data_IF_178207236888
#
_entry.id   IF_178207236888
#
_cell.length_a   1.000
_cell.length_b   1.000
_cell.length_c   1.000
_cell.angle_alpha   90.00
_cell.angle_beta   90.00
_cell.angle_gamma   90.00
#
_symmetry.space_group_name_H-M   'P 1'
#
loop_
_entity.id
_entity.type
_entity.pdbx_description
1 polymer ?
#
# COMPACT_ATOMS: atom_id res chain seq x y z
N UNK A 1 -8.63 -11.35 43.97
CA UNK A 1 -9.49 -11.68 43.00
C UNK A 1 -8.95 -11.55 41.73
N UNK A 2 -8.36 -10.38 41.14
CA UNK A 2 -8.08 -10.18 39.91
C UNK A 2 -6.87 -10.51 39.60
N UNK A 3 -5.96 -10.89 40.62
CA UNK A 3 -4.40 -11.42 40.40
C UNK A 3 -4.83 -12.92 39.79
N UNK A 4 -5.81 -13.89 40.80
CA UNK A 4 -6.47 -15.24 40.63
C UNK A 4 -6.76 -15.36 39.58
N UNK A 5 -7.29 -14.67 38.80
CA UNK A 5 -8.35 -14.21 37.05
C UNK A 5 -7.05 -14.18 35.79
N UNK A 6 -6.22 -13.38 36.45
CA UNK A 6 -5.05 -12.74 35.39
C UNK A 6 -4.18 -14.06 35.02
N UNK A 7 -3.92 -15.42 36.70
CA UNK A 7 -3.29 -16.24 36.36
C UNK A 7 -3.92 -17.70 36.10
N UNK A 8 -5.27 -17.54 36.03
CA UNK A 8 -5.96 -18.38 35.59
C UNK A 8 -6.22 -18.28 33.72
N UNK A 9 -6.08 -17.26 33.00
CA UNK A 9 -6.09 -16.73 31.89
C UNK A 9 -4.84 -17.11 30.98
N UNK A 10 -3.57 -16.72 31.96
CA UNK A 10 -2.10 -17.13 31.55
C UNK A 10 -2.16 -18.66 30.76
N UNK A 11 -2.72 -19.38 31.94
CA UNK A 11 -2.54 -21.03 31.77
C UNK A 11 -3.11 -21.57 31.08
N UNK A 12 -4.39 -20.58 30.20
CA UNK A 12 -5.18 -20.69 29.07
C UNK A 12 -4.80 -20.48 27.69
N UNK A 13 -3.27 -19.66 27.95
CA UNK A 13 -3.06 -19.14 26.40
C UNK A 13 -3.36 -17.98 26.36
N UNK A 14 -4.45 -17.06 26.92
CA UNK A 14 -4.58 -15.54 26.81
C UNK A 14 -4.03 -14.73 27.65
N UNK A 15 -3.46 -13.72 26.76
CA UNK A 15 -3.02 -12.69 27.57
C UNK A 15 -4.37 -11.38 27.63
N UNK A 16 -3.72 -10.85 28.41
CA UNK A 16 -4.95 -9.92 28.97
C UNK A 16 -4.57 -8.28 29.06
N UNK A 17 -5.49 -7.13 28.18
CA UNK A 17 -4.67 -6.16 27.66
C UNK A 17 -5.77 -5.18 28.07
N UNK A 18 -5.44 -4.50 29.45
CA UNK A 18 -6.34 -3.11 29.93
C UNK A 18 -5.75 -2.20 29.10
N UNK A 19 -6.43 -1.16 28.17
CA UNK A 19 -6.81 0.20 27.74
C UNK A 19 -7.76 0.61 27.67
N UNK A 20 -8.09 1.87 28.24
CA UNK A 20 -8.87 3.06 28.39
C UNK A 20 -10.08 2.13 29.38
N UNK A 21 -9.85 1.33 30.57
CA UNK A 21 -11.11 0.97 31.04
C UNK A 21 -11.60 -0.08 30.04
N UNK A 22 -11.31 -0.96 29.05
CA UNK A 22 -11.72 -2.35 28.60
C UNK A 22 -10.67 -3.61 28.38
N UNK A 23 -11.22 -4.51 28.98
CA UNK A 23 -10.39 -5.65 29.15
C UNK A 23 -10.37 -6.47 27.46
N UNK A 24 -9.38 -6.45 27.04
CA UNK A 24 -9.54 -7.40 25.49
C UNK A 24 -8.31 -8.98 26.25
N UNK A 25 -9.28 -9.47 25.75
CA UNK A 25 -8.37 -10.74 25.59
C UNK A 25 -8.19 -11.63 24.74
N UNK A 26 -6.68 -11.62 24.34
CA UNK A 26 -6.01 -12.04 23.23
C UNK A 26 -5.62 -13.37 23.42
N UNK A 27 -5.43 -14.59 22.74
CA UNK A 27 -5.21 -15.72 22.16
C UNK A 27 -3.73 -15.52 22.37
N UNK A 28 -3.59 -16.42 22.99
CA UNK A 28 -1.53 -16.53 23.02
C UNK A 28 -1.57 -18.31 22.48
N UNK A 29 -1.40 -18.13 21.16
CA UNK A 29 -0.75 -18.85 20.32
C UNK A 29 0.84 -19.12 20.70
N UNK A 30 1.17 -20.82 20.97
CA UNK A 30 2.96 -20.88 21.22
C UNK A 30 3.37 -20.70 20.05
N UNK A 31 3.02 -20.42 18.40
CA UNK A 31 3.59 -19.06 17.49
C UNK A 31 3.92 -17.66 17.52
N UNK A 32 4.68 -17.75 18.02
CA UNK A 32 5.54 -15.93 18.80
C UNK A 32 4.76 -14.47 18.10
N UNK A 33 3.70 -14.42 17.62
CA UNK A 33 3.18 -13.88 17.35
C UNK A 33 1.81 -13.01 17.74
N UNK A 34 1.94 -12.27 18.25
CA UNK A 34 1.21 -11.60 19.01
C UNK A 34 0.29 -10.79 17.78
N UNK A 35 -1.02 -10.72 17.94
CA UNK A 35 -1.72 -10.27 17.06
C UNK A 35 -2.11 -8.84 17.23
N UNK A 36 -1.60 -7.57 17.30
CA UNK A 36 -1.68 -6.48 17.94
C UNK A 36 -2.76 -5.92 16.75
N UNK A 37 -3.80 -4.84 17.96
CA UNK A 37 -4.78 -4.34 17.65
C UNK A 37 -4.28 -2.38 17.73
N UNK A 38 -4.90 -1.81 16.67
CA UNK A 38 -5.11 -0.27 16.92
C UNK A 38 -6.44 -0.11 17.58
N UNK A 39 -6.30 0.67 18.60
CA UNK A 39 -7.85 1.11 19.03
C UNK A 39 -7.89 2.41 18.41
N UNK A 40 -8.87 2.98 18.84
CA UNK A 40 -9.21 4.60 18.03
C UNK A 40 -10.96 4.73 18.50
N UNK A 41 -11.25 5.87 18.25
CA UNK A 41 -12.62 6.08 19.09
C UNK A 41 -13.49 6.10 17.67
N UNK A 42 -14.24 4.85 17.91
CA UNK A 42 -15.64 4.21 17.13
C UNK A 42 -16.89 5.70 16.81
N UNK A 43 -16.93 6.35 17.78
CA UNK A 43 -17.43 7.51 17.22
C UNK A 43 -17.52 8.21 16.42
N UNK A 44 -15.94 8.98 16.74
CA UNK A 44 -15.42 9.89 15.55
C UNK A 44 -15.34 9.36 14.77
N UNK A 45 -14.29 8.22 14.28
CA UNK A 45 -14.16 7.21 12.91
C UNK A 45 -15.67 7.22 12.18
N UNK A 46 -16.96 6.65 12.59
CA UNK A 46 -18.10 6.60 12.21
C UNK A 46 -18.63 7.97 11.69
N UNK A 47 -18.86 8.45 12.26
CA UNK A 47 -19.20 9.76 12.20
C UNK A 47 -18.17 10.72 10.86
N UNK A 48 -17.32 10.36 11.04
CA UNK A 48 -16.64 11.11 9.70
C UNK A 48 -16.58 10.04 8.19
N UNK A 49 -16.88 9.11 8.44
CA UNK A 49 -17.05 8.25 7.41
C UNK A 49 -18.44 8.30 6.89
N UNK A 50 -19.89 8.79 7.73
CA UNK A 50 -20.99 9.30 7.29
C UNK A 50 -20.57 10.76 6.47
N UNK A 51 -20.08 11.68 6.95
CA UNK A 51 -19.70 13.05 6.56
C UNK A 51 -19.45 12.83 5.43
N UNK A 52 -17.99 11.94 4.96
CA UNK A 52 -17.86 11.52 3.85
C UNK A 52 -18.39 11.44 2.22
N UNK A 53 -19.35 9.46 3.10
CA UNK A 53 -20.58 9.02 2.05
C UNK A 53 -21.60 10.05 1.64
N UNK A 54 -21.79 11.05 2.28
CA UNK A 54 -22.68 12.17 2.35
C UNK A 54 -22.47 13.65 1.86
N UNK A 55 -21.17 13.04 1.39
CA UNK A 55 -20.42 14.40 0.67
C UNK A 55 -20.28 15.39 1.23
N UNK A 56 -20.60 15.18 2.18
CA UNK A 56 -20.48 17.09 3.30
C UNK A 56 -18.77 17.54 3.46
N UNK A 57 -18.79 18.80 3.37
CA UNK A 57 -17.23 19.08 3.56
C UNK A 57 -17.42 19.66 5.13
N UNK A 58 -16.37 19.54 5.75
CA UNK A 58 -16.55 20.10 7.54
C UNK A 58 -15.78 21.59 7.26
N UNK A 59 -15.12 21.48 6.76
CA UNK A 59 -13.62 22.63 6.69
C UNK A 59 -14.01 23.12 4.89
N UNK A 60 -14.10 24.65 5.07
CA UNK A 60 -13.99 25.23 4.21
C UNK A 60 -12.98 25.23 3.08
N UNK A 61 -13.60 25.24 1.97
CA UNK A 61 -12.65 25.37 0.56
C UNK A 61 -11.67 26.42 1.18
N UNK A 62 -10.30 26.51 1.16
CA UNK A 62 -9.20 27.79 0.95
C UNK A 62 -8.91 27.94 0.06
N UNK A 63 -8.35 28.93 -0.64
CA UNK A 63 -7.98 29.50 -1.38
C UNK A 63 -6.84 29.04 -2.26
N UNK A 64 -6.02 28.75 -3.54
CA UNK A 64 -4.33 28.16 -3.59
C UNK A 64 -3.38 28.59 -2.84
N UNK A 65 -2.92 27.26 -2.60
CA UNK A 65 -1.93 27.17 -1.80
C UNK A 65 -0.63 27.23 -2.60
N UNK A 66 -0.08 28.47 -2.16
CA UNK A 66 1.18 28.44 -3.16
C UNK A 66 2.08 27.48 -3.02
N UNK A 67 2.38 27.02 -1.81
CA UNK A 67 3.02 25.95 -1.58
C UNK A 67 2.66 24.88 -0.75
N UNK A 68 2.19 23.80 -1.61
CA UNK A 68 1.60 22.63 -1.04
C UNK A 68 2.81 21.95 -0.66
N UNK A 69 1.92 21.51 0.93
CA UNK A 69 2.78 19.99 2.10
C UNK A 69 3.41 19.38 1.33
N UNK A 70 1.77 18.52 1.12
CA UNK A 70 1.19 17.07 0.93
C UNK A 70 0.67 17.19 -1.05
N UNK A 71 0.88 16.27 -1.65
CA UNK A 71 -0.17 15.64 -2.54
C UNK A 71 -0.63 14.92 -2.64
N UNK A 72 -1.95 14.59 -2.35
CA UNK A 72 -3.03 13.62 -2.14
C UNK A 72 -2.79 12.86 -4.10
N UNK A 73 -2.76 11.66 -4.02
CA UNK A 73 -2.54 11.29 -5.48
C UNK A 73 -3.44 10.38 -5.49
N UNK A 74 -4.28 10.32 -7.04
CA UNK A 74 -5.90 9.59 -6.51
C UNK A 74 -5.58 9.02 -8.51
N UNK A 75 -5.24 7.69 -8.43
CA UNK A 75 -5.36 6.85 -9.97
C UNK A 75 -6.78 6.68 -9.82
N UNK A 76 -7.48 6.88 -10.85
CA UNK A 76 -9.09 6.85 -10.82
C UNK A 76 -9.30 5.90 -12.96
N UNK A 77 -9.92 4.92 -12.53
CA UNK A 77 -10.97 4.79 -13.75
C UNK A 77 -12.28 3.97 -13.37
N UNK A 78 -13.68 4.50 -14.21
CA UNK A 78 -14.36 3.81 -13.64
C UNK A 78 -14.88 3.85 -12.39
N UNK A 79 -14.97 5.04 -11.46
CA UNK A 79 -15.09 5.21 -10.41
C UNK A 79 -16.15 5.64 -9.73
N UNK A 80 -17.09 6.31 -10.77
CA UNK A 80 -18.28 6.97 -10.10
C UNK A 80 -18.60 6.78 -8.95
N UNK A 81 -18.92 5.73 -8.65
CA UNK A 81 -19.66 5.21 -6.87
C UNK A 81 -18.78 5.84 -6.04
N UNK A 82 -17.77 5.32 -6.13
CA UNK A 82 -16.90 5.90 -4.75
C UNK A 82 -15.96 7.18 -4.91
N UNK A 83 -15.74 7.48 -5.74
CA UNK A 83 -14.47 8.74 -5.92
C UNK A 83 -15.02 10.02 -5.73
N UNK A 84 -16.24 10.50 -5.19
CA UNK A 84 -16.46 11.57 -4.22
C UNK A 84 -16.06 11.36 -2.75
N UNK A 85 -16.51 10.32 -2.87
CA UNK A 85 -16.50 9.81 -0.97
C UNK A 85 -14.68 10.33 -0.48
N UNK A 86 -14.08 9.17 -1.82
CA UNK A 86 -12.53 9.31 -1.38
C UNK A 86 -12.15 10.48 -1.22
N UNK A 87 -11.97 11.43 -2.64
CA UNK A 87 -12.31 12.58 -2.74
C UNK A 87 -12.84 13.77 -1.43
N UNK A 88 -14.01 13.61 -0.91
CA UNK A 88 -14.17 14.24 0.09
C UNK A 88 -13.45 13.67 1.79
N UNK A 89 -13.23 12.69 1.75
CA UNK A 89 -12.18 12.33 3.08
C UNK A 89 -10.68 13.22 3.13
N UNK A 90 -9.78 13.48 1.63
CA UNK A 90 -9.33 14.59 1.14
C UNK A 90 -9.29 16.54 1.81
N UNK A 91 -11.01 16.76 0.74
CA UNK A 91 -11.03 17.90 1.38
C UNK A 91 -11.23 17.78 2.90
N UNK A 92 -11.73 17.26 3.50
CA UNK A 92 -12.01 16.83 5.34
C UNK A 92 -10.58 17.42 6.03
N UNK A 93 -9.35 16.84 5.23
CA UNK A 93 -8.28 17.23 6.36
C UNK A 93 -8.37 18.39 7.05
N UNK A 94 -7.98 18.69 8.27
CA UNK A 94 -7.57 19.59 8.93
C UNK A 94 -6.19 20.48 8.58
N UNK A 95 -5.74 20.32 7.43
CA UNK A 95 -4.59 21.00 6.72
C UNK A 95 -4.92 21.58 5.33
N UNK A 96 -5.13 22.49 5.17
CA UNK A 96 -5.04 23.42 3.83
C UNK A 96 -3.89 23.27 2.97
N UNK A 97 -3.06 23.02 3.18
CA UNK A 97 -1.48 23.24 2.22
C UNK A 97 -1.66 21.86 1.83
N UNK A 98 -3.08 21.30 0.77
CA UNK A 98 -2.72 20.08 0.09
C UNK A 98 -2.87 20.11 -1.16
N UNK A 99 -2.36 19.54 -2.23
CA UNK A 99 -2.81 19.40 -3.58
C UNK A 99 -3.22 18.14 -3.76
N UNK A 100 -4.35 18.36 -4.59
CA UNK A 100 -5.20 16.89 -4.84
C UNK A 100 -5.23 16.44 -6.27
N UNK A 101 -4.28 15.68 -6.82
CA UNK A 101 -3.91 15.05 -7.95
C UNK A 101 -4.95 14.52 -8.25
N UNK A 102 -5.54 13.98 -9.43
CA UNK A 102 -7.02 12.73 -9.83
C UNK A 102 -5.73 13.01 -10.98
N UNK A 103 -5.96 11.37 -10.97
CA UNK A 103 -5.06 11.24 -12.46
C UNK A 103 -6.30 9.89 -13.27
N UNK A 104 -7.14 10.53 -14.35
CA UNK A 104 -7.98 10.02 -15.12
C UNK A 104 -7.71 9.00 -15.84
N UNK A 105 -7.46 7.69 -15.82
CA UNK A 105 -6.84 6.74 -16.53
C UNK A 105 -8.01 5.93 -17.90
N UNK A 106 -8.67 7.47 -18.56
CA UNK A 106 -9.29 6.99 -19.58
C UNK A 106 -10.81 6.63 -19.32
N UNK A 107 -11.63 7.07 -17.77
CA UNK A 107 -13.17 6.53 -17.53
C UNK A 107 -13.77 6.70 -18.66
N UNK A 108 -14.75 5.73 -18.79
CA UNK A 108 -15.93 5.63 -19.89
C UNK A 108 -17.19 6.02 -19.19
N UNK A 109 -17.46 6.04 -17.68
CA UNK A 109 -18.50 6.14 -16.93
C UNK A 109 -18.46 7.90 -16.51
N UNK A 110 -19.14 7.92 -15.46
CA UNK A 110 -19.46 9.23 -14.71
C UNK A 110 -18.81 9.77 -13.97
N UNK A 111 -17.34 9.32 -13.73
CA UNK A 111 -16.17 9.49 -13.14
C UNK A 111 -15.62 10.78 -13.58
N UNK A 112 -15.07 10.79 -14.86
CA UNK A 112 -14.70 12.28 -14.98
C UNK A 112 -15.86 13.56 -14.60
N UNK A 113 -16.44 13.42 -15.09
CA UNK A 113 -17.76 14.53 -14.97
C UNK A 113 -17.87 14.89 -13.43
N UNK A 114 -17.82 13.61 -12.17
CA UNK A 114 -17.82 14.18 -10.96
C UNK A 114 -16.76 14.77 -10.29
N UNK A 115 -15.81 14.18 -10.76
CA UNK A 115 -14.49 14.81 -10.50
C UNK A 115 -13.97 16.26 -11.19
N UNK A 116 -14.59 16.86 -11.99
CA UNK A 116 -14.67 18.17 -12.72
C UNK A 116 -15.71 18.96 -12.22
N UNK A 117 -16.62 18.34 -11.79
CA UNK A 117 -17.34 19.31 -10.31
C UNK A 117 -16.81 19.46 -9.17
N UNK A 118 -16.25 18.48 -8.58
CA UNK A 118 -15.58 18.69 -7.58
C UNK A 118 -13.88 19.72 -7.59
N UNK A 119 -13.36 19.48 -8.21
CA UNK A 119 -12.70 20.65 -9.08
C UNK A 119 -12.90 21.99 -9.15
N UNK A 120 -14.35 22.18 -9.85
CA UNK A 120 -14.64 23.66 -9.74
C UNK A 120 -15.18 24.06 -8.37
N UNK A 121 -15.35 23.35 -7.63
CA UNK A 121 -15.32 23.86 -5.76
C UNK A 121 -14.60 23.81 -5.36
N UNK A 122 -13.07 23.01 -5.58
CA UNK A 122 -11.73 23.23 -4.98
C UNK A 122 -10.68 23.25 -5.95
N UNK A 123 -10.04 24.39 -6.08
CA UNK A 123 -8.99 24.48 -6.67
C UNK A 123 -7.98 23.94 -6.36
N UNK A 124 -7.48 23.18 -5.62
CA UNK A 124 -6.65 22.47 -4.55
C UNK A 124 -6.35 21.15 -5.88
N UNK A 125 -7.48 20.86 -6.28
CA UNK A 125 -7.80 19.82 -7.27
C UNK A 125 -7.31 19.50 -8.74
N UNK A 126 -6.29 18.68 -9.15
CA UNK A 126 -5.77 18.82 -10.51
C UNK A 126 -6.03 17.74 -11.26
N UNK A 127 -6.63 17.70 -12.03
CA UNK A 127 -7.21 16.46 -12.81
C UNK A 127 -5.75 16.40 -14.16
N UNK A 128 -5.52 15.01 -14.28
CA UNK A 128 -4.98 14.74 -15.38
C UNK A 128 -5.63 13.95 -16.02
N UNK A 129 -5.54 13.73 -17.38
CA UNK A 129 -6.11 12.72 -17.97
C UNK A 129 -5.47 11.84 -18.98
N UNK A 130 -5.52 10.56 -18.97
CA UNK A 130 -4.49 9.79 -19.57
C UNK A 130 -5.23 9.36 -21.26
N UNK A 131 -4.41 9.71 -22.03
CA UNK A 131 -5.81 9.49 -23.64
C UNK A 131 -5.60 7.80 -24.07
N UNK A 132 -5.65 7.19 -23.51
CA UNK A 132 -5.91 5.67 -22.67
C UNK A 132 -6.13 5.43 -21.91
N UNK A 133 -6.38 4.10 -21.78
CA UNK A 133 -6.50 3.48 -20.20
C UNK A 133 -4.66 2.96 -20.25
N UNK A 134 -4.08 3.47 -19.69
CA UNK A 134 -2.39 3.27 -19.23
C UNK A 134 -2.44 2.16 -17.47
N UNK A 135 -3.15 1.86 -17.20
CA UNK A 135 -3.07 1.04 -15.76
C UNK A 135 -2.62 1.86 -14.82
N UNK A 136 -2.50 1.58 -13.60
CA UNK A 136 -2.98 1.94 -12.50
C UNK A 136 -1.38 2.36 -11.94
N UNK A 137 -0.21 1.37 -12.55
CA UNK A 137 1.09 2.00 -12.28
C UNK A 137 1.30 3.07 -12.64
N UNK A 138 0.70 3.18 -14.56
CA UNK A 138 1.24 4.37 -15.01
C UNK A 138 0.83 5.58 -14.46
N UNK A 139 -0.45 5.40 -14.36
CA UNK A 139 -1.65 6.53 -13.40
C UNK A 139 -0.81 7.18 -12.07
N UNK A 140 -0.22 6.28 -11.34
CA UNK A 140 0.01 6.77 -9.91
C UNK A 140 1.62 7.66 -10.19
N UNK A 141 2.43 7.05 -11.24
CA UNK A 141 4.05 7.40 -11.67
C UNK A 141 3.61 8.99 -12.75
N UNK A 142 2.59 8.81 -12.90
CA UNK A 142 2.61 10.15 -13.47
C UNK A 142 2.13 11.41 -12.72
N UNK A 143 0.76 10.98 -11.92
CA UNK A 143 1.05 11.86 -10.79
C UNK A 143 1.58 12.44 -9.47
N UNK A 144 2.98 11.14 -9.70
CA UNK A 144 3.81 11.26 -8.63
C UNK A 144 4.95 12.65 -9.33
N UNK A 145 5.16 12.37 -10.75
CA UNK A 145 5.92 13.25 -11.10
C UNK A 145 5.39 14.77 -11.45
N UNK A 146 4.16 14.35 -11.37
CA UNK A 146 3.38 16.37 -11.37
C UNK A 146 3.69 16.73 -10.11
N UNK A 147 3.43 15.95 -8.94
CA UNK A 147 3.23 16.75 -8.00
C UNK A 147 4.61 17.59 -7.41
N UNK A 148 4.21 18.66 -7.01
CA UNK A 148 4.77 19.50 -6.74
C UNK A 148 5.24 20.18 -5.03
N UNK A 149 4.47 19.26 -3.88
CA UNK A 149 4.50 19.25 -2.93
C UNK A 149 5.84 18.53 -1.98
N UNK A 150 6.11 18.99 -1.17
CA UNK A 150 7.32 17.72 -0.62
C UNK A 150 6.76 16.43 -0.61
N UNK A 151 5.71 15.98 0.22
CA UNK A 151 5.14 14.67 0.33
C UNK A 151 4.49 14.60 -0.83
N UNK A 152 4.12 13.34 -0.76
CA UNK A 152 3.26 11.99 -1.27
C UNK A 152 2.48 11.58 -0.42
N UNK A 153 0.84 11.25 -0.54
CA UNK A 153 0.55 10.43 -0.26
C UNK A 153 -0.94 9.57 -1.12
N UNK A 154 -0.86 8.07 -1.39
CA UNK A 154 -1.53 7.96 -2.77
C UNK A 154 -2.98 7.74 -1.49
N UNK A 155 -3.95 7.10 -2.46
CA UNK A 155 -5.48 7.13 -1.95
C UNK A 155 -5.96 5.63 -2.99
N UNK A 156 -6.33 4.86 -2.97
CA UNK A 156 -7.49 4.20 -4.17
C UNK A 156 -8.64 4.83 -4.08
N UNK A 157 -9.30 4.72 -5.02
CA UNK A 157 -10.35 5.71 -5.43
C UNK A 157 -11.79 4.95 -4.93
N UNK A 158 -11.52 3.92 -3.90
CA UNK A 158 -12.62 3.54 -3.30
C UNK A 158 -12.22 3.54 -1.80
N UNK A 159 -10.81 4.42 -1.09
CA UNK A 159 -10.46 3.93 0.22
C UNK A 159 -10.77 5.45 0.53
N UNK A 160 -10.52 5.72 1.91
CA UNK A 160 -10.90 7.28 2.83
C UNK A 160 -9.57 7.06 3.70
N UNK A 161 -9.72 8.61 4.03
CA UNK A 161 -8.37 9.07 4.83
C UNK A 161 -9.02 9.32 5.69
N UNK A 162 -8.59 8.74 7.36
CA UNK A 162 -9.44 9.61 8.59
C UNK A 162 -8.75 10.84 8.77
N UNK A 163 -9.69 11.81 9.10
CA UNK A 163 -9.21 13.18 9.32
C UNK A 163 -8.23 13.17 10.46
N UNK A 164 -7.47 14.14 10.14
CA UNK A 164 -5.67 14.33 11.24
C UNK A 164 -5.11 13.89 10.59
N UNK A 165 -4.83 12.71 9.85
CA UNK A 165 -3.59 12.01 9.23
C UNK A 165 -3.10 12.72 8.77
N UNK A 166 -2.85 13.29 7.55
CA UNK A 166 -2.31 14.57 6.90
C UNK A 166 -1.41 15.22 7.74
N UNK A 167 -1.41 15.89 8.18
CA UNK A 167 -1.05 16.69 9.58
C UNK A 167 0.04 15.85 10.61
N UNK A 168 -0.37 15.00 11.16
CA UNK A 168 -0.16 14.00 12.26
C UNK A 168 1.14 13.54 11.09
N UNK A 169 1.44 12.82 9.91
CA UNK A 169 2.22 12.12 9.02
C UNK A 169 3.09 13.43 8.73
N UNK A 170 2.48 14.41 8.10
CA UNK A 170 3.46 15.60 8.05
C UNK A 170 4.61 16.09 9.19
N UNK A 171 3.97 16.91 10.52
CA UNK A 171 5.04 16.72 11.53
C UNK A 171 5.80 15.78 11.62
N UNK A 172 5.40 14.62 11.79
CA UNK A 172 6.66 13.75 12.17
C UNK A 172 7.68 13.61 11.26
N UNK A 173 7.24 13.43 10.10
CA UNK A 173 8.38 13.40 8.60
C UNK A 173 9.00 14.55 8.22
N UNK A 174 8.60 15.86 8.68
CA UNK A 174 9.48 16.86 8.96
C UNK A 174 10.50 16.76 9.92
N UNK A 175 9.49 17.32 11.74
CA UNK A 175 10.85 17.00 12.64
C UNK A 175 12.13 16.12 12.45
N UNK A 176 11.90 15.02 12.00
CA UNK A 176 12.47 14.18 11.98
C UNK A 176 13.72 13.77 10.97
N UNK A 177 12.89 14.52 9.57
CA UNK A 177 13.23 14.39 8.12
C UNK A 177 13.41 12.97 8.18
N UNK A 178 12.05 12.13 7.72
CA UNK A 178 11.96 10.78 7.94
C UNK A 178 11.53 10.91 6.28
N UNK A 179 12.00 9.86 5.04
CA UNK A 179 11.95 9.76 4.18
C UNK A 179 10.61 9.22 3.81
N UNK A 180 10.30 8.16 4.06
CA UNK A 180 8.63 7.31 4.37
C UNK A 180 8.73 6.97 5.94
N UNK A 181 7.21 7.61 5.95
CA UNK A 181 6.52 7.22 6.69
C UNK A 181 5.29 6.38 6.75
N UNK A 182 5.41 4.90 6.86
CA UNK A 182 3.95 3.91 7.16
C UNK A 182 3.20 4.13 8.26
N UNK A 183 1.84 4.21 8.19
CA UNK A 183 0.75 4.16 8.86
C UNK A 183 -0.64 3.28 9.29
N UNK A 184 -1.11 3.49 9.98
CA UNK A 184 -1.86 2.21 10.61
C UNK A 184 -3.01 2.07 9.99
N UNK A 185 -3.39 1.09 9.00
CA UNK A 185 -4.43 0.52 8.33
C UNK A 185 -5.69 0.13 8.54
N UNK A 186 -7.10 -0.08 8.17
CA UNK A 186 -7.84 -1.01 8.57
C UNK A 186 -8.79 -1.28 7.52
N UNK A 187 -9.22 -2.54 7.18
CA UNK A 187 -9.83 -3.42 6.09
C UNK A 187 -11.00 -3.37 7.04
N UNK A 188 -12.45 -2.72 5.77
CA UNK A 188 -13.78 -2.98 6.16
C UNK A 188 -14.26 -3.22 4.82
N UNK A 189 -15.66 -3.52 4.89
CA UNK A 189 -16.69 -4.20 3.67
C UNK A 189 -17.17 -2.46 3.32
N UNK A 190 -17.25 -2.28 2.13
CA UNK A 190 -17.65 -0.63 1.54
C UNK A 190 -18.95 -0.34 2.02
N UNK A 191 -18.68 0.90 2.32
CA UNK A 191 -19.83 1.41 3.09
C UNK A 191 -20.63 1.61 4.76
N UNK A 192 -19.22 0.58 5.03
CA UNK A 192 -19.99 -0.33 6.47
C UNK A 192 -19.35 0.65 7.11
N UNK A 193 -19.91 0.84 8.42
CA UNK A 193 -19.61 1.53 9.77
C UNK A 193 -18.91 0.11 10.67
N UNK A 194 -17.85 1.17 11.39
CA UNK A 194 -17.15 0.29 12.14
C UNK A 194 -18.38 -0.40 13.21
N UNK A 195 -17.96 -1.50 13.96
CA UNK A 195 -18.96 -2.21 15.33
C UNK A 195 -17.87 -2.47 16.16
N UNK A 196 -16.98 -1.97 15.95
CA UNK A 196 -15.42 -2.10 17.20
C UNK A 196 -14.44 -1.25 17.19
N UNK A 197 -14.22 -0.76 18.54
CA UNK A 197 -13.26 0.42 18.64
C UNK A 197 -11.81 0.04 18.38
N UNK A 198 -11.55 -1.31 17.46
CA UNK A 198 -10.03 -1.50 17.45
C UNK A 198 -10.30 -2.20 15.63
N UNK A 199 -8.79 -2.04 15.38
CA UNK A 199 -8.42 -3.09 14.02
C UNK A 199 -7.30 -3.90 14.07
N UNK A 200 -7.33 -5.16 13.61
CA UNK A 200 -6.02 -5.71 13.34
C UNK A 200 -4.87 -4.65 12.85
N UNK A 201 -3.99 -5.33 13.37
CA UNK A 201 -2.67 -4.48 12.61
C UNK A 201 -2.12 -5.12 11.60
N UNK A 202 -1.56 -4.52 10.35
CA UNK A 202 -1.40 -5.76 9.13
C UNK A 202 -0.16 -6.38 9.76
N UNK A 203 -0.08 -7.66 9.09
CA UNK A 203 0.71 -8.59 9.35
C UNK A 203 2.41 -8.22 9.25
N UNK A 204 2.48 -7.46 8.76
CA UNK A 204 3.64 -6.75 8.41
C UNK A 204 4.85 -5.53 9.56
N UNK A 205 3.91 -5.31 11.04
CA UNK A 205 4.28 -4.81 12.09
C UNK A 205 4.77 -5.10 13.27
N UNK A 206 4.55 -7.09 12.94
CA UNK A 206 4.47 -7.87 13.98
C UNK A 206 6.35 -8.04 14.39
N UNK A 207 6.81 -7.52 13.35
CA UNK A 207 8.28 -7.57 13.50
C UNK A 207 9.20 -6.42 13.63
N UNK A 208 8.44 -4.89 14.14
CA UNK A 208 9.43 -3.78 14.25
C UNK A 208 8.96 -3.27 15.48
N UNK A 209 9.62 -2.66 16.18
CA UNK A 209 9.77 -1.71 17.19
C UNK A 209 9.03 -0.74 16.40
N UNK A 210 7.66 -0.39 16.89
CA UNK A 210 6.86 1.14 16.31
C UNK A 210 7.55 1.97 17.06
N UNK A 211 7.76 3.16 16.40
CA UNK A 211 8.36 4.79 16.14
C UNK A 211 9.77 4.19 16.06
N UNK A 212 10.34 3.18 15.71
CA UNK A 212 11.53 3.28 15.94
C UNK A 212 12.10 3.68 14.14
N UNK A 213 13.27 4.57 13.93
CA UNK A 213 13.52 4.63 12.92
C UNK A 213 14.64 3.46 12.01
N UNK A 214 13.93 3.40 11.00
CA UNK A 214 15.22 2.12 10.25
C UNK A 214 15.66 3.26 9.01
N UNK A 215 16.99 2.74 9.08
CA UNK A 215 17.91 3.81 8.34
C UNK A 215 18.87 2.27 7.08
N UNK A 216 19.27 2.97 6.42
CA UNK A 216 20.27 2.26 5.01
C UNK A 216 21.41 1.87 6.38
N UNK A 217 22.09 0.17 6.04
CA UNK A 217 21.44 -0.47 4.81
C UNK A 217 20.39 -1.21 5.37
N UNK A 218 20.11 -1.41 6.45
CA UNK A 218 19.13 -2.45 7.28
C UNK A 218 17.37 -1.47 6.58
N UNK A 219 17.23 -0.81 6.33
CA UNK A 219 15.91 -0.34 5.06
C UNK A 219 16.09 -1.49 3.63
N UNK A 220 16.95 -2.03 3.10
CA UNK A 220 17.11 -2.22 1.93
C UNK A 220 16.65 -3.84 2.30
N UNK A 221 17.25 -4.31 3.10
CA UNK A 221 16.74 -5.89 3.81
C UNK A 221 15.43 -6.00 4.12
N UNK A 222 14.15 -4.72 4.45
CA UNK A 222 13.10 -4.39 4.97
C UNK A 222 12.30 -5.11 4.38
N UNK A 223 12.26 -5.07 3.01
CA UNK A 223 11.06 -5.57 2.30
C UNK A 223 10.81 -7.32 2.05
N UNK A 224 11.86 -7.86 2.89
CA UNK A 224 11.51 -9.48 2.89
C UNK A 224 12.26 -9.31 4.31
N UNK A 225 12.21 -10.37 5.30
CA UNK A 225 12.29 -11.52 6.52
C UNK A 225 12.75 -12.63 5.67
N UNK A 226 13.64 -12.96 6.50
CA UNK A 226 13.87 -14.60 6.79
C UNK A 226 13.34 -14.75 8.12
N UNK A 227 12.65 -15.36 8.69
CA UNK A 227 11.77 -15.97 10.02
C UNK A 227 11.88 -17.59 10.21
N UNK A 228 12.48 -18.32 10.99
CA UNK A 228 12.56 -19.87 10.99
C UNK A 228 12.50 -20.36 9.66
N UNK A 229 14.15 -20.16 8.96
CA UNK A 229 14.15 -20.85 7.29
C UNK A 229 12.92 -20.23 6.30
N UNK A 230 12.14 -19.40 6.35
CA UNK A 230 10.75 -19.11 5.77
C UNK A 230 10.97 -17.41 4.95
N UNK A 231 11.00 -17.49 3.85
CA UNK A 231 11.09 -16.08 3.78
C UNK A 231 9.54 -14.97 3.71
N UNK A 232 9.19 -14.21 3.92
CA UNK A 232 8.38 -13.60 4.64
C UNK A 232 8.59 -12.01 3.74
N UNK A 233 7.43 -11.62 2.89
CA UNK A 233 7.24 -10.82 2.25
C UNK A 233 6.12 -9.81 2.84
N UNK A 234 6.59 -8.99 2.74
CA UNK A 234 5.91 -7.44 3.65
C UNK A 234 4.73 -7.37 2.75
N UNK A 235 3.98 -7.16 2.97
CA UNK A 235 2.28 -6.52 2.19
C UNK A 235 3.39 -5.16 1.50
N UNK A 236 3.70 -4.67 0.31
CA UNK A 236 3.82 -3.67 -0.34
C UNK A 236 2.62 -3.10 -0.54
N UNK A 237 1.83 -1.93 -0.34
CA UNK A 237 1.24 -0.95 -0.81
C UNK A 237 1.53 0.66 -0.52
N UNK A 238 1.17 1.13 -1.64
CA UNK A 238 1.64 2.61 -1.90
C UNK A 238 0.57 3.85 -0.63
N UNK A 239 -1.04 3.28 -0.64
CA UNK A 239 -1.75 3.87 0.42
C UNK A 239 -1.43 3.25 1.72
N UNK A 240 -1.32 3.95 2.75
CA UNK A 240 -0.91 4.48 3.89
C UNK A 240 0.30 4.68 4.60
N UNK A 241 1.40 5.30 3.39
CA UNK A 241 2.38 5.97 3.30
C UNK A 241 2.00 7.04 3.45
N UNK A 242 3.41 7.95 3.68
CA UNK A 242 3.60 9.51 3.37
C UNK A 242 4.92 9.15 2.80
N UNK A 243 5.44 9.84 1.50
CA UNK A 243 6.49 9.66 1.34
C UNK A 243 7.04 11.09 0.37
N UNK A 244 8.54 11.40 0.62
CA UNK A 244 9.11 12.61 0.12
C UNK A 244 8.84 12.14 -1.41
N UNK A 245 8.49 13.14 -1.73
CA UNK A 245 8.36 13.58 -3.31
C UNK A 245 9.51 12.99 -4.15
N UNK A 246 10.64 13.55 -3.93
CA UNK A 246 11.67 13.30 -4.42
C UNK A 246 12.54 11.89 -4.33
N UNK A 247 11.98 11.14 -3.23
CA UNK A 247 12.28 10.26 -3.17
C UNK A 247 11.18 8.88 -4.31
N UNK A 248 9.92 9.42 -4.45
CA UNK A 248 8.94 8.42 -4.99
C UNK A 248 9.73 9.43 -6.86
N UNK A 249 10.10 9.88 -6.77
CA UNK A 249 10.51 10.36 -8.26
C UNK A 249 11.81 9.77 -8.85
N UNK A 250 13.21 9.44 -7.87
CA UNK A 250 14.12 8.60 -7.59
C UNK A 250 13.54 7.30 -8.08
N UNK A 251 13.06 6.44 -7.16
CA UNK A 251 12.33 5.24 -7.45
C UNK A 251 11.77 5.64 -8.84
N UNK A 252 11.14 5.94 -9.20
CA UNK A 252 10.56 5.84 -10.60
C UNK A 252 11.66 6.10 -11.52
N UNK A 253 13.18 6.83 -11.47
CA UNK A 253 14.27 7.10 -12.42
C UNK A 253 14.61 5.69 -12.62
N UNK A 254 14.35 4.95 -11.26
CA UNK A 254 14.78 3.59 -10.78
C UNK A 254 14.51 2.52 -12.14
N UNK A 255 13.16 2.47 -11.79
CA UNK A 255 12.32 1.45 -12.56
C UNK A 255 12.44 1.93 -14.02
N UNK A 256 12.36 2.90 -14.33
CA UNK A 256 12.56 3.79 -15.52
C UNK A 256 11.31 3.34 -16.05
N UNK A 257 10.90 4.44 -17.30
CA UNK A 257 9.99 4.83 -18.19
C UNK A 257 9.44 3.66 -18.77
N UNK A 258 10.54 3.15 -19.41
CA UNK A 258 9.66 1.69 -20.24
C UNK A 258 8.88 0.37 -19.28
N UNK A 259 9.62 0.54 -18.15
CA UNK A 259 8.26 -0.15 -16.85
C UNK A 259 7.31 0.73 -16.79
N UNK A 260 7.24 1.86 -16.16
CA UNK A 260 5.81 2.25 -15.28
C UNK A 260 4.98 2.51 -17.01
N UNK A 261 5.46 2.74 -18.06
CA UNK A 261 4.88 3.08 -19.04
C UNK A 261 4.26 1.60 -19.59
N UNK A 262 4.52 0.82 -18.81
CA UNK A 262 3.43 -0.75 -19.35
C UNK A 262 2.54 -0.32 -18.75
N UNK A 263 0.90 -0.99 -19.20
CA UNK A 263 -0.29 -1.38 -18.42
C UNK A 263 -0.46 -2.20 -17.73
N UNK A 264 0.38 -2.24 -16.36
CA UNK A 264 -0.17 -2.81 -14.61
C UNK A 264 -1.16 -2.10 -14.39
N UNK A 265 -1.87 -2.92 -13.46
CA UNK A 265 -3.03 -2.45 -12.94
C UNK A 265 -2.88 -3.36 -11.32
N UNK A 266 -2.36 -4.29 -11.10
CA UNK A 266 -2.08 -5.81 -10.18
C UNK A 266 -0.94 -5.66 -9.77
N UNK A 267 -0.85 -5.66 -8.27
CA UNK A 267 0.60 -5.43 -7.60
C UNK A 267 1.26 -4.46 -7.92
N UNK A 268 1.17 -3.76 -8.75
CA UNK A 268 2.33 -2.65 -9.24
C UNK A 268 2.54 -1.71 -7.86
N UNK A 269 2.38 -1.90 -7.00
CA UNK A 269 2.95 -1.43 -5.30
C UNK A 269 3.85 -2.01 -5.14
N UNK A 270 4.04 -3.28 -5.50
CA UNK A 270 5.39 -4.23 -4.86
C UNK A 270 6.52 -3.55 -5.85
N UNK A 271 6.69 -3.32 -6.92
CA UNK A 271 7.94 -2.58 -7.69
C UNK A 271 8.06 -1.12 -6.96
N UNK A 272 7.10 -0.42 -7.18
CA UNK A 272 7.51 0.87 -6.43
C UNK A 272 7.59 0.64 -5.34
N UNK A 273 7.04 -0.06 -4.16
CA UNK A 273 7.95 -0.15 -3.14
C UNK A 273 8.94 -0.61 -2.59
N UNK A 274 9.02 -1.34 -3.36
CA UNK A 274 10.73 -2.20 -4.17
C UNK A 274 11.73 -1.21 -3.96
N UNK A 275 11.35 -0.19 -5.13
CA UNK A 275 11.96 1.13 -6.18
C UNK A 275 12.65 1.72 -4.68
N UNK A 276 11.46 2.34 -3.77
CA UNK A 276 11.57 3.20 -2.85
C UNK A 276 12.32 2.80 -1.38
N UNK A 277 12.27 1.60 -0.88
CA UNK A 277 13.35 1.59 -0.13
C UNK A 277 14.48 0.88 0.19
N UNK A 278 15.04 1.00 -1.75
CA UNK A 278 16.71 1.28 -2.13
C UNK A 278 16.81 3.03 -2.51
N UNK A 279 16.24 3.49 -2.49
CA UNK A 279 16.35 4.95 -2.60
C UNK A 279 16.50 5.53 -1.26
N UNK A 280 15.61 5.39 -0.58
CA UNK A 280 14.82 6.00 0.66
C UNK A 280 16.26 5.97 1.15
N UNK A 281 16.58 7.32 2.59
CA UNK A 281 17.13 6.52 3.30
C UNK A 281 16.89 6.56 4.76
N UNK A 282 15.97 6.78 4.91
CA UNK A 282 14.83 6.34 6.42
C UNK A 282 12.93 6.05 6.36
N UNK A 283 13.15 5.28 7.37
CA UNK A 283 11.68 4.61 7.46
C UNK A 283 11.47 4.80 8.55
N UNK A 284 9.99 4.84 8.70
CA UNK A 284 9.41 4.59 10.43
C UNK A 284 7.86 4.67 10.51
N UNK A 285 7.18 3.73 10.93
CA UNK A 285 5.80 3.14 11.29
C UNK A 285 5.51 4.12 12.42
N UNK A 286 4.57 4.28 12.56
CA UNK A 286 3.90 4.94 13.58
C UNK A 286 2.17 4.91 13.58
N UNK A 287 2.43 4.31 14.99
CA UNK A 287 0.40 3.66 15.32
C UNK A 287 -0.57 4.45 14.96
N UNK A 288 -0.47 5.75 14.21
CA UNK A 288 -2.14 6.41 14.06
C UNK A 288 -2.79 5.96 13.05
N UNK A 289 -4.12 4.95 13.39
CA UNK A 289 -5.09 4.97 12.38
C UNK A 289 -5.17 6.19 11.37
N UNK A 290 -5.39 6.10 10.32
CA UNK A 290 -4.95 7.21 9.24
C UNK A 290 -5.87 6.66 8.00
N UNK A 291 -6.00 5.36 7.47
CA UNK A 291 -6.71 4.97 6.38
C UNK A 291 -7.58 3.97 6.22
N UNK A 292 -8.93 3.30 5.75
CA UNK A 292 -10.07 2.18 5.41
C UNK A 292 -9.96 2.04 4.42
N UNK A 293 -9.19 0.60 4.02
CA UNK A 293 -9.05 0.24 2.89
C UNK A 293 -10.70 -0.79 2.92
N UNK A 294 -11.90 -0.27 1.60
CA UNK A 294 -12.83 -0.78 1.50
C UNK A 294 -12.38 -2.03 0.36
N UNK A 295 -12.79 -3.57 1.25
CA UNK A 295 -12.58 -4.96 0.28
C UNK A 295 -14.10 -4.53 -0.17
N UNK A 296 -14.12 -4.73 -1.66
CA UNK A 296 -15.14 -4.18 -2.71
C UNK A 296 -15.14 -5.56 -4.04
N UNK A 297 -16.26 -6.03 -3.85
CA UNK A 297 -16.62 -7.30 -4.63
C UNK A 297 -16.01 -6.99 -6.09
N UNK A 298 -15.88 -6.32 -6.74
CA UNK A 298 -15.60 -5.39 -8.27
C UNK A 298 -14.30 -4.90 -8.23
N UNK A 299 -13.22 -4.80 -7.02
CA UNK A 299 -12.14 -4.26 -7.14
C UNK A 299 -10.68 -5.62 -8.05
N UNK A 300 -10.32 -4.35 -8.73
CA UNK A 300 -9.36 -5.52 -9.21
C UNK A 300 -8.89 -6.30 -8.45
N UNK A 301 -8.06 -6.14 -7.59
CA UNK A 301 -7.84 -7.60 -6.77
C UNK A 301 -8.91 -8.68 -6.19
N UNK A 302 -10.08 -8.54 -6.06
CA UNK A 302 -10.77 -9.63 -6.15
C UNK A 302 -11.52 -10.81 -7.48
N UNK A 303 -11.01 -10.12 -8.55
CA UNK A 303 -10.74 -10.56 -10.04
C UNK A 303 -9.25 -11.48 -9.85
N UNK A 304 -8.85 -11.76 -8.75
CA UNK A 304 -7.58 -13.19 -9.09
C UNK A 304 -8.03 -14.67 -10.01
N UNK A 305 -9.61 -14.82 -10.95
CA UNK A 305 -9.89 -15.76 -11.80
C UNK A 305 -9.53 -15.06 -13.00
N UNK A 306 -8.74 -14.24 -13.37
CA UNK A 306 -8.62 -14.05 -15.24
C UNK A 306 -7.00 -14.37 -15.45
N UNK A 307 -7.27 -14.77 -16.31
CA UNK A 307 -5.67 -15.13 -16.77
C UNK A 307 -4.66 -13.92 -17.68
N UNK A 308 -5.11 -12.96 -17.78
CA UNK A 308 -4.53 -11.73 -17.80
C UNK A 308 -3.39 -10.98 -16.56
N UNK A 309 -3.93 -11.33 -15.53
CA UNK A 309 -3.26 -11.20 -14.35
C UNK A 309 -2.07 -11.72 -14.15
N UNK A 310 -1.75 -12.94 -14.79
CA UNK A 310 -0.66 -13.23 -14.81
C UNK A 310 0.62 -12.76 -15.34
N UNK A 311 0.35 -11.92 -16.58
CA UNK A 311 1.29 -10.99 -17.48
C UNK A 311 1.49 -9.82 -16.58
N UNK A 312 0.95 -9.37 -15.82
CA UNK A 312 1.17 -8.15 -15.15
C UNK A 312 1.87 -8.67 -13.80
N UNK A 313 1.80 -9.81 -12.88
CA UNK A 313 2.81 -10.19 -12.16
C UNK A 313 4.01 -10.72 -12.67
N UNK A 314 4.12 -11.49 -14.09
CA UNK A 314 5.30 -11.59 -14.57
C UNK A 314 6.31 -10.32 -15.02
N UNK A 315 5.88 -9.17 -15.31
CA UNK A 315 5.95 -8.07 -15.61
C UNK A 315 6.75 -7.40 -14.37
N UNK A 316 6.10 -7.16 -13.13
CA UNK A 316 6.69 -7.10 -12.01
C UNK A 316 8.03 -7.59 -11.27
N UNK A 317 8.08 -9.08 -11.64
CA UNK A 317 8.83 -10.15 -11.28
C UNK A 317 10.10 -8.89 -12.45
N UNK A 318 10.00 -9.24 -12.93
CA UNK A 318 11.07 -8.99 -14.37
C UNK A 318 11.60 -7.68 -14.09
N UNK A 319 10.72 -6.77 -13.76
CA UNK A 319 11.08 -5.65 -13.52
C UNK A 319 12.41 -5.09 -12.26
N UNK A 320 11.76 -5.81 -10.98
CA UNK A 320 12.26 -6.34 -9.65
C UNK A 320 13.57 -7.08 -10.00
N UNK A 321 13.43 -8.31 -10.61
CA UNK A 321 15.01 -8.80 -11.38
C UNK A 321 16.04 -8.08 -12.06
N UNK A 322 15.35 -7.29 -12.38
CA UNK A 322 16.38 -6.13 -13.55
C UNK A 322 16.48 -5.10 -12.31
N UNK A 323 16.05 -4.33 -11.56
CA UNK A 323 16.57 -3.79 -10.72
C UNK A 323 17.74 -4.41 -9.84
N UNK A 324 17.40 -5.35 -9.26
CA UNK A 324 18.62 -6.16 -8.44
C UNK A 324 19.47 -7.31 -9.09
N UNK A 325 19.18 -7.94 -10.70
CA UNK A 325 20.69 -8.56 -11.10
C UNK A 325 21.36 -8.46 -10.46
N UNK A 326 22.41 -7.83 -10.53
CA UNK A 326 23.42 -7.55 -9.68
C UNK A 326 23.99 -7.19 -8.47
N UNK A 327 22.90 -7.56 -7.40
CA UNK A 327 23.10 -7.78 -5.96
C UNK A 327 22.62 -8.68 -5.40
N UNK A 328 22.65 -9.10 -4.10
CA UNK A 328 21.78 -10.05 -3.01
C UNK A 328 20.21 -9.99 -3.09
N UNK A 329 19.76 -9.09 -3.33
CA UNK A 329 18.36 -8.56 -3.25
C UNK A 329 17.86 -9.18 -4.31
N UNK A 330 17.95 -9.85 -4.91
CA UNK A 330 17.24 -11.04 -6.86
C UNK A 330 16.54 -11.83 -5.42
N UNK A 331 16.86 -12.05 -4.11
CA UNK A 331 15.88 -13.16 -3.78
C UNK A 331 14.67 -12.70 -3.60
N UNK A 332 14.38 -11.07 -3.61
CA UNK A 332 12.60 -11.13 -3.35
C UNK A 332 11.86 -11.04 -4.80
N UNK A 333 12.37 -10.77 -6.30
CA UNK A 333 12.15 -11.26 -7.41
C UNK A 333 11.86 -12.45 -7.23
N UNK A 334 13.05 -13.68 -7.04
CA UNK A 334 12.34 -15.09 -7.01
C UNK A 334 11.60 -15.42 -5.86
N UNK A 335 11.21 -14.95 -4.50
CA UNK A 335 10.22 -15.19 -3.85
C UNK A 335 8.65 -14.58 -4.25
N UNK A 336 8.60 -13.71 -4.93
CA UNK A 336 7.85 -13.49 -5.46
C UNK A 336 7.03 -14.00 -6.79
N UNK A 337 8.29 -14.49 -7.67
CA UNK A 337 7.61 -15.39 -8.78
C UNK A 337 7.41 -16.36 -8.33
N UNK A 338 8.25 -17.12 -6.88
CA UNK A 338 7.21 -18.49 -6.57
C UNK A 338 5.74 -18.20 -6.02
N UNK A 339 5.48 -17.02 -5.47
CA UNK A 339 4.30 -16.84 -4.62
C UNK A 339 3.16 -16.29 -5.79
N UNK A 340 3.32 -15.47 -7.01
CA UNK A 340 2.25 -15.80 -7.61
C UNK A 340 2.19 -17.04 -8.83
N UNK A 341 2.69 -18.44 -8.69
CA UNK A 341 2.80 -19.33 -9.72
C UNK A 341 1.58 -19.99 -9.39
N UNK A 342 0.94 -20.03 -10.02
CA UNK A 342 -0.26 -20.64 -9.78
C UNK A 342 -0.48 -21.88 -10.94
N UNK A 343 -0.34 -22.52 -11.29
CA UNK A 343 -0.39 -23.62 -12.69
C UNK A 343 -1.82 -23.41 -13.80
N UNK A 344 -3.13 -22.94 -12.89
CA UNK A 344 -4.27 -22.82 -13.85
C UNK A 344 -4.26 -21.64 -14.30
N UNK A 345 -3.17 -21.15 -14.92
CA UNK A 345 -3.05 -19.81 -15.61
C UNK A 345 -2.38 -19.93 -16.40
N UNK A 346 -1.42 -21.21 -16.55
CA UNK A 346 -0.46 -21.08 -17.88
C UNK A 346 -1.12 -21.47 -19.13
N UNK A 347 -1.06 -20.14 -19.99
CA UNK A 347 -1.18 -20.24 -21.53
C UNK A 347 -0.20 -20.71 -21.90
N UNK A 348 0.08 -20.83 -23.56
CA UNK A 348 1.57 -21.01 -24.03
C UNK A 348 1.93 -20.20 -23.84
N UNK A 349 1.57 -18.75 -23.96
CA UNK A 349 2.53 -17.42 -23.74
C UNK A 349 3.14 -17.10 -22.45
N UNK A 350 2.36 -17.79 -21.66
CA UNK A 350 2.95 -17.38 -19.98
C UNK A 350 3.86 -18.66 -19.54
N UNK A 351 3.61 -19.58 -20.35
CA UNK A 351 4.86 -20.40 -19.92
C UNK A 351 6.16 -20.29 -20.75
N UNK A 352 5.76 -19.66 -21.62
CA UNK A 352 7.03 -19.28 -22.28
C UNK A 352 7.97 -17.99 -21.28
N UNK A 353 7.15 -17.40 -21.36
CA UNK A 353 7.49 -15.99 -20.41
C UNK A 353 7.77 -16.95 -18.82
N UNK A 354 7.45 -17.32 -18.16
CA UNK A 354 7.78 -17.84 -16.95
C UNK A 354 8.89 -18.72 -17.23
N UNK A 355 9.51 -19.24 -18.18
CA UNK A 355 10.48 -20.10 -18.41
C UNK A 355 11.61 -19.28 -18.48
N UNK A 356 11.49 -18.09 -19.14
CA UNK A 356 12.43 -17.09 -19.47
C UNK A 356 12.71 -16.23 -18.28
N UNK A 357 11.88 -16.03 -17.48
CA UNK A 357 12.20 -15.85 -15.94
C UNK A 357 12.94 -16.52 -15.47
N UNK A 358 12.20 -18.06 -14.96
CA UNK A 358 13.11 -18.66 -14.27
C UNK A 358 14.81 -19.08 -14.53
N UNK A 359 14.56 -19.34 -16.04
CA UNK A 359 16.11 -19.68 -16.20
C UNK A 359 16.99 -18.20 -15.67
N UNK A 360 16.96 -16.74 -15.99
CA UNK A 360 17.24 -15.94 -15.78
C UNK A 360 17.52 -16.18 -13.82
N UNK A 361 16.54 -16.10 -13.11
CA UNK A 361 16.53 -16.41 -11.95
C UNK A 361 17.83 -17.60 -11.61
N UNK A 362 17.33 -18.42 -12.38
CA UNK A 362 18.50 -19.70 -12.20
C UNK A 362 20.09 -19.74 -12.35
N UNK A 363 20.44 -18.79 -13.44
CA UNK A 363 21.69 -18.48 -13.73
C UNK A 363 22.01 -17.42 -12.81
N UNK A 364 21.55 -16.85 -11.98
CA UNK A 364 22.11 -15.82 -10.69
C UNK A 364 23.26 -15.89 -9.59
N UNK A 365 23.82 -15.74 -9.89
CA UNK A 365 25.10 -16.17 -8.60
C UNK A 365 24.67 -15.44 -7.70
N UNK A 366 24.07 -14.61 -7.42
CA UNK A 366 23.13 -14.13 -5.69
C UNK A 366 22.48 -14.96 -5.57
N UNK A 367 22.05 -15.55 -6.60
CA UNK A 367 20.17 -16.41 -5.71
C UNK A 367 20.93 -17.47 -4.26
N UNK A 368 20.37 -17.17 -3.55
CA UNK A 368 20.50 -18.59 -2.45
C UNK A 368 20.12 -19.77 -3.03
N UNK A 369 20.95 -20.69 -2.61
CA UNK A 369 20.43 -22.36 -3.07
C UNK A 369 19.75 -23.09 -2.82
N UNK A 370 18.70 -22.46 -1.35
CA UNK A 370 17.07 -22.64 -1.22
C UNK A 370 16.24 -22.17 -1.53
N UNK A 371 16.71 -20.63 -2.10
CA UNK A 371 15.72 -20.21 -3.24
C UNK A 371 15.48 -21.07 -4.67
N UNK A 372 16.73 -21.65 -5.02
CA UNK A 372 17.23 -22.25 -6.16
C UNK A 372 16.32 -23.27 -6.17
N UNK A 373 15.87 -24.47 -5.31
CA UNK A 373 15.64 -25.69 -4.94
C UNK A 373 13.68 -25.25 -4.78
N UNK A 374 13.56 -24.28 -4.12
CA UNK A 374 12.21 -23.97 -4.25
C UNK A 374 11.88 -24.14 -5.60
N UNK A 375 12.50 -22.81 -6.40
CA UNK A 375 12.70 -22.59 -7.65
C UNK A 375 12.39 -24.08 -8.73
N UNK A 376 13.41 -24.75 -8.29
CA UNK A 376 13.50 -26.05 -9.72
C UNK A 376 12.54 -26.92 -9.23
N UNK A 377 11.65 -27.01 -7.52
CA UNK A 377 10.83 -27.79 -7.39
C UNK A 377 9.41 -27.32 -8.12
N UNK A 378 9.17 -26.44 -8.16
CA UNK A 378 8.05 -25.29 -8.86
C UNK A 378 8.03 -25.66 -10.13
N UNK A 379 9.38 -25.40 -11.38
CA UNK A 379 9.43 -25.85 -12.23
C UNK A 379 9.35 -27.29 -12.71
N UNK A 380 9.21 -28.54 -11.87
CA UNK A 380 9.46 -29.78 -11.96
C UNK A 380 7.70 -30.36 -12.14
N UNK A 381 7.11 -29.51 -10.80
CA UNK A 381 5.82 -29.65 -10.81
C UNK A 381 4.73 -29.38 -11.86
N UNK A 382 5.01 -27.82 -12.69
CA UNK A 382 3.90 -27.20 -13.49
C UNK A 382 4.40 -26.81 -14.57
N UNK A 383 6.12 -27.09 -15.18
CA UNK A 383 6.10 -27.06 -16.62
C UNK A 383 6.88 -28.06 -17.24
N UNK A 384 6.89 -29.04 -16.60
CA UNK A 384 7.46 -30.38 -17.01
C UNK A 384 5.64 -31.05 -17.09
#
# INVERSE_FOLDING_TARGET
MLTIIILKFIRIGLQIYIKNKELLLIPCHKDSYQKKYITFNLNEVNQFIKLCNNGTLINPIVNIVEKPKITALIPVYNSHKYIKTAIRSIQNQNMPEIEIIIVDDFSTDNTLNIVKLLEKEDSRIKIIKNSRNRGTLYSRSIGALYAKSKYIMTLDNDDIFLNGIFIKCYEEAKNNNIDIIEFATCKAKINSLFKKNYCKLNDFIKHKEINTVVIQPELSNFIYKKIDDKYCLIDAYLWGKIIKAEIYKKALEKIGEEIYSQKVCISEDRIVDFALFRVANSFKYIENFGIIHYENTGSVGSIWKNRNKLNEELINVISMYNLTKNSKDVIFPAITFQKIWKPFYLTPSNKILAKNIYDKLMSNINLDNKVKKLLKNLIKKYLN
#
